data_IF_687835023291
#
_entry.id   IF_687835023291
#
_cell.length_a   1.000
_cell.length_b   1.000
_cell.length_c   1.000
_cell.angle_alpha   90.00
_cell.angle_beta   90.00
_cell.angle_gamma   90.00
#
_symmetry.space_group_name_H-M   'P 1'
#
loop_
_entity.id
_entity.type
_entity.pdbx_description
1 polymer ?
#
# COMPACT_ATOMS: atom_id res chain seq x y z
N UNK A 1 -15.10 -19.74 48.39
CA UNK A 1 -14.45 -18.02 48.33
C UNK A 1 -12.48 -18.50 47.89
N UNK A 2 -12.13 -19.60 48.22
CA UNK A 2 -10.48 -19.46 47.40
C UNK A 2 -11.23 -19.56 45.97
N UNK A 3 -11.65 -21.08 45.92
CA UNK A 3 -11.58 -21.16 44.54
C UNK A 3 -12.23 -20.20 43.50
N UNK A 4 -13.45 -19.40 44.23
CA UNK A 4 -13.97 -18.40 43.32
C UNK A 4 -13.26 -17.53 42.64
N UNK A 5 -12.26 -17.51 44.02
CA UNK A 5 -10.67 -16.50 43.71
C UNK A 5 -10.24 -16.86 42.63
N UNK A 6 -9.79 -18.17 42.66
CA UNK A 6 -8.92 -18.39 41.58
C UNK A 6 -9.51 -19.10 40.24
N UNK A 7 -10.88 -18.90 40.26
CA UNK A 7 -11.37 -19.11 39.16
C UNK A 7 -11.69 -17.73 38.39
N UNK A 8 -12.13 -16.54 39.24
CA UNK A 8 -11.88 -15.08 38.58
C UNK A 8 -10.63 -14.86 38.27
N UNK A 9 -9.47 -15.04 39.02
CA UNK A 9 -7.91 -14.72 38.78
C UNK A 9 -8.11 -15.50 37.07
N UNK A 10 -8.51 -16.98 36.97
CA UNK A 10 -8.05 -17.63 35.81
C UNK A 10 -8.77 -16.80 34.93
N UNK A 11 -10.34 -16.40 35.07
CA UNK A 11 -11.12 -15.70 33.68
C UNK A 11 -10.41 -14.76 33.61
N UNK A 12 -10.14 -14.14 34.25
CA UNK A 12 -9.29 -12.73 34.08
C UNK A 12 -8.10 -12.58 33.24
N UNK A 13 -7.18 -13.54 33.37
CA UNK A 13 -6.22 -13.69 32.54
C UNK A 13 -6.42 -14.46 31.55
N UNK A 14 -7.33 -15.07 31.27
CA UNK A 14 -7.66 -15.64 29.74
C UNK A 14 -8.37 -14.61 28.90
N UNK A 15 -9.14 -13.92 29.52
CA UNK A 15 -9.99 -12.70 28.79
C UNK A 15 -8.72 -11.69 28.35
N UNK A 16 -7.91 -11.36 29.29
CA UNK A 16 -6.70 -10.63 28.75
C UNK A 16 -5.95 -11.13 27.09
N UNK A 17 -5.99 -12.02 27.44
CA UNK A 17 -4.76 -12.95 26.61
C UNK A 17 -5.97 -12.81 25.71
N UNK A 18 -7.09 -13.39 25.07
CA UNK A 18 -7.59 -13.23 24.28
C UNK A 18 -7.77 -11.45 23.52
N UNK A 19 -8.42 -10.80 24.28
CA UNK A 19 -8.35 -9.47 24.13
C UNK A 19 -6.30 -9.40 23.26
N UNK A 20 -5.62 -9.21 23.83
CA UNK A 20 -4.12 -9.60 23.10
C UNK A 20 -3.82 -10.01 21.99
N UNK A 21 -4.41 -11.56 22.40
CA UNK A 21 -4.59 -12.01 20.65
C UNK A 21 -5.37 -11.16 19.80
N UNK A 22 -6.79 -10.62 20.33
CA UNK A 22 -7.60 -10.27 18.61
C UNK A 22 -6.64 -8.79 18.28
N UNK A 23 -6.22 -8.07 19.54
CA UNK A 23 -5.21 -7.08 19.28
C UNK A 23 -4.44 -7.35 18.02
N UNK A 24 -3.49 -7.94 18.21
CA UNK A 24 -1.87 -8.39 17.72
C UNK A 24 -2.44 -8.97 16.67
N UNK A 25 -3.63 -9.45 16.29
CA UNK A 25 -4.15 -10.27 15.29
C UNK A 25 -4.68 -8.84 14.53
N UNK A 26 -5.29 -8.06 14.84
CA UNK A 26 -6.13 -6.54 14.50
C UNK A 26 -4.45 -5.94 13.93
N UNK A 27 -3.13 -5.94 14.38
CA UNK A 27 -2.29 -5.18 14.29
C UNK A 27 -1.85 -6.30 12.83
N UNK A 28 -1.38 -7.34 12.97
CA UNK A 28 -1.34 -8.16 11.49
C UNK A 28 -2.14 -8.05 10.29
N UNK A 29 -3.23 -7.61 10.94
CA UNK A 29 -4.47 -7.18 9.64
C UNK A 29 -4.13 -5.90 9.12
N UNK A 30 -3.86 -4.72 10.17
CA UNK A 30 -2.57 -3.66 9.60
C UNK A 30 -2.04 -4.24 9.51
N UNK A 31 -1.41 -4.97 7.91
CA UNK A 31 -1.29 -4.81 7.18
C UNK A 31 -1.29 -3.38 6.38
N UNK A 32 -0.15 -2.49 6.49
CA UNK A 32 -0.75 -1.39 6.11
C UNK A 32 -0.37 -1.60 4.16
N UNK A 33 -1.55 -1.51 3.65
CA UNK A 33 -2.03 -1.72 2.57
C UNK A 33 -1.07 -0.30 2.00
N UNK A 34 -1.41 0.58 2.40
CA UNK A 34 -1.04 2.36 2.05
C UNK A 34 0.39 2.04 2.05
N UNK A 35 1.24 1.57 3.32
CA UNK A 35 2.40 1.17 2.98
C UNK A 35 3.10 0.86 1.87
N UNK A 36 2.39 -0.73 1.66
CA UNK A 36 2.86 -1.34 0.61
C UNK A 36 2.59 -1.11 -0.70
N UNK A 37 1.00 -0.19 -0.95
CA UNK A 37 1.04 0.81 -1.86
C UNK A 37 2.23 1.92 -2.34
N UNK A 38 2.57 2.18 -1.50
CA UNK A 38 3.70 3.58 -1.39
C UNK A 38 4.97 2.67 -1.52
N UNK A 39 5.30 1.56 -1.25
CA UNK A 39 6.60 0.93 -1.77
C UNK A 39 6.24 0.72 -2.99
N UNK A 40 5.62 -0.01 -3.54
CA UNK A 40 5.45 0.01 -5.19
C UNK A 40 4.91 1.08 -5.94
N UNK A 41 4.62 2.03 -5.46
CA UNK A 41 4.69 3.48 -5.95
C UNK A 41 6.22 4.18 -6.62
N UNK A 42 6.90 3.79 -5.42
CA UNK A 42 8.45 4.39 -5.43
C UNK A 42 9.06 3.45 -5.84
N UNK A 43 8.70 2.37 -6.20
CA UNK A 43 9.54 1.33 -7.37
C UNK A 43 8.85 1.88 -8.67
N UNK A 44 7.27 1.56 -8.90
CA UNK A 44 7.41 1.67 -10.18
C UNK A 44 7.35 4.02 -10.68
N UNK A 45 7.83 4.78 -9.55
CA UNK A 45 8.09 5.93 -10.10
C UNK A 45 9.68 5.69 -10.40
N UNK A 46 10.63 5.23 -10.03
CA UNK A 46 12.08 4.76 -10.36
C UNK A 46 12.03 4.02 -11.98
N UNK A 47 11.30 3.11 -12.11
CA UNK A 47 11.39 2.58 -12.93
C UNK A 47 10.96 3.26 -14.42
N UNK A 48 9.76 4.12 -14.08
CA UNK A 48 9.23 4.76 -15.17
C UNK A 48 10.11 5.99 -15.58
N UNK A 49 10.93 6.77 -14.35
CA UNK A 49 11.88 7.46 -14.38
C UNK A 49 13.27 6.98 -15.29
N UNK A 50 13.84 6.03 -15.00
CA UNK A 50 14.81 5.18 -15.82
C UNK A 50 14.05 5.05 -17.19
N UNK A 51 12.83 5.10 -18.01
CA UNK A 51 12.39 4.90 -18.88
C UNK A 51 12.36 3.06 -19.54
N UNK A 52 11.87 2.60 -18.41
CA UNK A 52 11.72 0.86 -17.94
C UNK A 52 10.20 1.03 -18.44
N UNK A 53 9.99 -0.52 -18.99
CA UNK A 53 8.75 -1.08 -19.25
C UNK A 53 8.49 -1.52 -17.63
N UNK A 54 7.62 -1.42 -17.45
CA UNK A 54 6.85 -2.54 -16.13
C UNK A 54 5.90 -3.57 -16.65
N UNK A 55 6.54 -4.48 -15.16
CA UNK A 55 5.03 -5.23 -15.50
C UNK A 55 4.40 -5.66 -13.90
N UNK A 56 3.58 -5.73 -14.14
CA UNK A 56 2.56 -5.26 -12.81
C UNK A 56 1.30 -6.20 -12.62
N UNK A 57 1.06 -6.92 -11.79
CA UNK A 57 -0.16 -6.84 -11.16
C UNK A 57 -0.75 -5.95 -10.93
N UNK A 58 -0.47 -5.08 -10.22
CA UNK A 58 -1.21 -3.73 -9.41
C UNK A 58 -1.51 -2.77 -10.22
N UNK A 59 -2.63 -1.73 -10.17
CA UNK A 59 -3.52 -0.99 -11.03
C UNK A 59 -2.67 0.44 -10.33
N UNK A 60 -1.59 0.90 -11.79
CA UNK A 60 -0.49 2.16 -11.65
C UNK A 60 -1.35 3.40 -13.01
N UNK A 61 -1.00 4.57 -12.36
CA UNK A 61 -1.88 5.91 -12.70
C UNK A 61 -0.31 6.69 -12.69
N UNK A 62 -0.31 6.96 -13.70
CA UNK A 62 1.07 7.93 -13.98
C UNK A 62 0.58 9.41 -14.90
N UNK A 63 0.51 10.53 -13.93
CA UNK A 63 0.27 11.66 -14.20
C UNK A 63 1.46 12.74 -14.49
N UNK A 64 1.85 13.32 -15.92
CA UNK A 64 2.81 14.14 -15.90
C UNK A 64 1.60 15.43 -15.76
N UNK A 65 3.28 16.55 -15.17
CA UNK A 65 2.49 17.84 -14.99
C UNK A 65 3.86 18.76 -15.16
N UNK A 66 3.36 19.27 -16.24
CA UNK A 66 4.86 20.33 -16.91
C UNK A 66 5.05 21.40 -15.59
N UNK A 67 6.04 22.20 -15.93
CA UNK A 67 6.68 23.15 -14.66
C UNK A 67 5.82 24.47 -14.33
N UNK A 68 4.58 24.77 -15.92
CA UNK A 68 3.70 25.77 -15.73
C UNK A 68 2.84 25.23 -15.09
N UNK A 69 2.13 24.11 -14.63
CA UNK A 69 1.05 23.36 -13.80
C UNK A 69 0.16 22.56 -15.00
N UNK A 70 0.41 22.58 -16.04
CA UNK A 70 -0.38 22.37 -16.62
C UNK A 70 -0.14 20.14 -16.88
N UNK A 71 -1.21 19.60 -17.04
CA UNK A 71 -1.03 18.31 -17.09
C UNK A 71 -0.82 17.59 -19.10
N UNK A 72 0.10 17.43 -18.90
CA UNK A 72 0.41 17.35 -20.44
C UNK A 72 0.21 15.58 -20.61
N UNK A 73 0.14 14.71 -19.96
CA UNK A 73 -0.49 13.48 -20.02
C UNK A 73 -0.57 12.66 -18.57
N UNK A 74 -1.92 11.72 -18.74
CA UNK A 74 -2.02 11.12 -18.15
C UNK A 74 -2.50 9.33 -18.52
N UNK A 75 -1.79 8.42 -18.13
CA UNK A 75 -1.76 6.94 -18.71
C UNK A 75 -1.81 5.80 -17.62
N UNK A 76 -2.20 4.90 -17.71
CA UNK A 76 -2.79 3.45 -16.35
C UNK A 76 -2.00 2.58 -16.88
N UNK A 77 -1.42 1.41 -16.08
CA UNK A 77 -0.41 0.47 -16.79
C UNK A 77 -1.58 -0.36 -15.24
N UNK A 78 -1.94 -1.87 -16.04
CA UNK A 78 -2.43 -2.53 -15.96
C UNK A 78 -4.17 -2.37 -15.83
N UNK A 79 -5.20 -3.56 -15.02
CA UNK A 79 -5.99 -3.36 -14.94
C UNK A 79 -6.93 -3.06 -13.85
N UNK A 80 -7.82 -2.17 -13.77
CA UNK A 80 -8.55 -1.47 -12.72
C UNK A 80 -9.36 -2.58 -11.71
N UNK A 81 -8.53 -2.53 -10.40
CA UNK A 81 -9.64 -3.16 -9.88
C UNK A 81 -11.09 -2.79 -9.25
N UNK A 82 -11.54 -3.93 -9.04
CA UNK A 82 -12.95 -3.56 -8.37
C UNK A 82 -12.76 -3.26 -6.94
N UNK A 83 -12.07 -4.13 -6.14
CA UNK A 83 -11.67 -3.91 -4.79
C UNK A 83 -10.52 -3.14 -4.63
N UNK A 84 -9.84 -2.31 -3.53
CA UNK A 84 -9.01 -1.74 -3.25
C UNK A 84 -8.72 -1.72 -1.78
N UNK A 85 -7.41 -2.42 -1.61
CA UNK A 85 -7.08 -2.44 -0.40
C UNK A 85 -6.10 -1.65 -0.17
N UNK A 86 -5.35 -0.94 -0.65
CA UNK A 86 -4.73 -0.13 -0.58
C UNK A 86 -4.13 1.27 -1.64
N UNK A 87 -3.87 2.14 -1.34
CA UNK A 87 -3.70 3.22 -2.35
C UNK A 87 -2.46 4.30 -2.00
N UNK A 88 -1.54 4.37 -2.53
CA UNK A 88 -0.30 5.39 -2.16
C UNK A 88 0.20 6.12 -3.49
N UNK A 89 0.84 7.50 -3.57
CA UNK A 89 0.72 7.91 -4.24
C UNK A 89 2.64 8.65 -3.99
N UNK A 90 3.24 8.63 -5.17
CA UNK A 90 4.45 9.36 -4.99
C UNK A 90 4.86 10.63 -6.14
N UNK A 91 6.00 11.44 -6.29
CA UNK A 91 6.26 12.25 -6.98
C UNK A 91 7.50 11.98 -7.07
N UNK A 92 8.35 12.03 -8.71
CA UNK A 92 9.22 11.98 -9.71
C UNK A 92 9.24 13.54 -10.65
N UNK A 93 10.47 14.20 -10.25
CA UNK A 93 11.16 15.28 -11.21
C UNK A 93 11.98 14.50 -12.12
N UNK A 94 11.25 14.42 -13.29
CA UNK A 94 12.02 13.98 -14.30
C UNK A 94 12.90 15.36 -14.66
N UNK A 95 14.08 15.05 -16.10
CA UNK A 95 15.05 15.66 -16.29
C UNK A 95 14.48 17.16 -17.09
N UNK A 96 13.62 17.29 -17.31
CA UNK A 96 12.95 18.23 -18.28
C UNK A 96 11.87 19.57 -17.21
N UNK A 97 12.05 19.06 -15.64
CA UNK A 97 11.61 19.67 -14.50
C UNK A 97 9.90 19.59 -14.97
N UNK A 98 9.51 18.69 -14.95
CA UNK A 98 8.02 17.52 -15.41
C UNK A 98 8.04 16.67 -14.19
N UNK A 99 7.04 17.01 -13.38
CA UNK A 99 6.49 16.75 -11.87
C UNK A 99 5.71 15.45 -12.83
N UNK A 100 6.45 14.08 -12.14
CA UNK A 100 5.20 12.74 -12.68
C UNK A 100 5.37 12.24 -11.29
N UNK A 101 3.78 12.62 -10.93
CA UNK A 101 2.69 11.87 -10.17
C UNK A 101 2.37 10.30 -10.74
N UNK A 102 2.93 9.32 -9.61
CA UNK A 102 2.74 7.92 -9.55
C UNK A 102 1.43 7.36 -8.74
N UNK A 103 0.68 6.52 -8.68
CA UNK A 103 0.02 6.71 -8.03
C UNK A 103 -0.75 5.00 -8.13
N UNK A 104 -0.49 4.22 -6.99
CA UNK A 104 -0.64 2.94 -7.51
C UNK A 104 -1.50 2.46 -6.24
N UNK A 105 -2.63 1.39 -6.48
CA UNK A 105 -3.58 0.59 -5.97
C UNK A 105 -3.49 -1.02 -6.01
N UNK A 106 -3.91 -1.11 -5.11
CA UNK A 106 -3.13 -2.76 -4.86
C UNK A 106 -4.89 -3.50 -3.98
N UNK A 107 -4.89 -5.10 -4.73
CA UNK A 107 -6.24 -5.84 -4.28
C UNK A 107 -5.53 -6.87 -3.11
N UNK A 108 -4.20 -6.56 -3.20
CA UNK A 108 -3.37 -7.76 -2.47
C UNK A 108 -1.87 -7.43 -1.97
N UNK A 109 -1.34 -8.06 -0.81
CA UNK A 109 -0.23 -8.00 -0.69
C UNK A 109 0.61 -9.01 -1.32
N UNK A 110 0.38 -9.38 -2.45
CA UNK A 110 0.82 -10.60 -3.42
C UNK A 110 1.24 -9.43 -5.20
N UNK A 111 0.32 -8.20 -4.46
CA UNK A 111 0.66 -7.32 -5.75
C UNK A 111 2.11 -6.77 -5.77
N UNK A 112 3.05 -7.22 -6.86
CA UNK A 112 4.08 -6.54 -7.44
C UNK A 112 3.95 -5.49 -8.76
N UNK A 113 5.40 -5.28 -8.93
CA UNK A 113 5.90 -3.77 -9.79
C UNK A 113 7.57 -4.51 -10.26
N UNK A 114 7.64 -4.87 -11.36
CA UNK A 114 8.93 -5.26 -11.89
C UNK A 114 9.50 -5.12 -13.25
N UNK A 115 10.88 -5.13 -13.74
CA UNK A 115 11.09 -4.81 -14.71
C UNK A 115 10.73 -5.75 -15.90
N UNK A 116 9.86 -5.07 -16.86
CA UNK A 116 9.54 -6.17 -18.21
C UNK A 116 10.53 -6.43 -18.99
#
# INVERSE_FOLDING_TARGET
>A
MRIDLMVSILSFTLVSLLILYSYTEAQHWIVNYDNFAWMLAEKAANLLKENRNIDTNAYIIATLILPNGTISRHYTIGVKPQVVLGKAYTYRILGNNTLMRVEVWITSTECYVDRS
#
